data_IF_175872532021
#
_entry.id   IF_175872532021
#
_cell.length_a   1.000
_cell.length_b   1.000
_cell.length_c   1.000
_cell.angle_alpha   90.00
_cell.angle_beta   90.00
_cell.angle_gamma   90.00
#
_symmetry.space_group_name_H-M   'P 1'
#
loop_
_entity.id
_entity.type
_entity.pdbx_description
1 polymer ?
#
# COMPACT_ATOMS: atom_id res chain seq x y z
N UNK A 1 17.36 -12.31 5.22
CA UNK A 1 16.68 -12.72 5.65
C UNK A 1 15.74 -11.59 6.57
N UNK A 2 16.50 -10.94 7.66
CA UNK A 2 16.30 -10.24 8.56
C UNK A 2 16.21 -8.67 8.23
N UNK A 3 16.69 -8.59 6.74
CA UNK A 3 17.04 -7.58 6.08
C UNK A 3 16.37 -7.37 4.72
N UNK A 4 15.73 -8.33 4.19
CA UNK A 4 14.93 -7.97 3.16
C UNK A 4 13.30 -8.01 3.83
N UNK A 5 12.90 -8.63 4.62
CA UNK A 5 11.75 -8.87 5.65
C UNK A 5 11.61 -7.05 5.97
N UNK A 6 12.98 -6.40 6.31
CA UNK A 6 12.76 -4.90 6.76
C UNK A 6 12.41 -3.76 5.37
N UNK A 7 12.78 -4.37 4.41
CA UNK A 7 12.41 -3.86 2.75
C UNK A 7 11.32 -3.80 2.49
N UNK A 8 10.50 -5.38 3.06
CA UNK A 8 9.29 -5.27 2.54
C UNK A 8 8.59 -4.62 3.23
N UNK A 9 8.70 -4.84 4.19
CA UNK A 9 7.50 -3.59 5.27
C UNK A 9 7.63 -2.45 5.06
N UNK A 10 8.73 -1.83 4.54
CA UNK A 10 9.60 -0.40 4.44
C UNK A 10 8.38 -0.06 3.09
N UNK A 11 8.67 -1.09 2.33
CA UNK A 11 7.99 -1.12 1.23
C UNK A 11 6.43 -0.52 0.96
N UNK A 12 5.52 -1.86 1.70
CA UNK A 12 4.17 -1.81 2.31
C UNK A 12 3.70 -0.43 2.97
N UNK A 13 4.61 0.15 3.68
CA UNK A 13 4.10 1.45 4.01
C UNK A 13 4.26 2.18 3.07
N UNK A 14 5.38 2.89 2.53
CA UNK A 14 5.32 3.55 1.37
C UNK A 14 4.67 3.55 0.87
N UNK A 15 3.86 2.25 -0.06
CA UNK A 15 2.62 2.13 -0.65
C UNK A 15 1.30 2.73 -0.30
N UNK A 16 1.45 2.49 1.23
CA UNK A 16 0.11 2.70 1.69
C UNK A 16 0.21 4.61 1.89
N UNK A 17 1.66 5.41 2.26
CA UNK A 17 1.82 6.67 2.29
C UNK A 17 1.26 6.78 0.30
N UNK A 18 1.46 6.65 -0.49
CA UNK A 18 1.24 7.15 -1.92
C UNK A 18 -0.09 6.60 -2.24
N UNK A 19 -0.75 6.05 -1.20
CA UNK A 19 -2.61 5.79 -1.75
C UNK A 19 -3.05 6.34 -1.39
N UNK A 20 -2.86 7.33 0.46
CA UNK A 20 -3.79 7.83 0.79
C UNK A 20 -3.26 9.11 0.93
N UNK A 21 -2.33 9.71 -0.17
CA UNK A 21 -1.83 10.99 -1.16
C UNK A 21 -2.64 10.84 -1.62
N UNK A 22 -2.62 10.26 -3.34
CA UNK A 22 -3.30 10.36 -3.80
C UNK A 22 -4.58 10.05 -3.72
N UNK A 23 -5.50 9.87 -2.83
CA UNK A 23 -6.97 10.06 -2.54
C UNK A 23 -7.44 11.37 -2.37
N UNK A 24 -6.46 12.12 -1.74
CA UNK A 24 -6.95 13.33 -1.70
C UNK A 24 -6.24 14.90 -2.61
N UNK A 25 -5.14 13.67 -3.27
CA UNK A 25 -4.48 14.84 -4.19
C UNK A 25 -4.11 14.45 -5.39
N UNK A 26 -4.16 15.47 -6.65
CA UNK A 26 -4.34 15.33 -8.09
C UNK A 26 -3.29 14.47 -8.55
N UNK A 27 -2.65 13.47 -9.73
CA UNK A 27 -1.78 13.09 -11.13
C UNK A 27 -0.95 14.82 -11.26
N UNK A 28 -2.22 15.30 -11.97
CA UNK A 28 -1.88 16.67 -12.34
C UNK A 28 -1.14 17.81 -11.93
N UNK A 29 -1.47 17.76 -10.50
CA UNK A 29 -0.45 18.58 -9.32
C UNK A 29 0.99 17.76 -8.72
N UNK A 30 0.76 16.83 -9.02
CA UNK A 30 2.04 16.11 -7.91
C UNK A 30 2.30 14.48 -8.97
N UNK A 31 3.64 14.62 -9.66
CA UNK A 31 3.57 13.32 -10.42
C UNK A 31 4.22 12.33 -9.53
N UNK A 32 3.68 11.22 -9.71
CA UNK A 32 3.50 10.15 -8.87
C UNK A 32 4.95 9.31 -8.73
N UNK A 33 5.76 9.96 -9.49
CA UNK A 33 7.50 9.61 -9.35
C UNK A 33 8.20 9.95 -8.82
N UNK A 34 7.70 11.54 -8.31
CA UNK A 34 8.64 12.34 -7.18
C UNK A 34 7.62 12.08 -6.15
N UNK A 35 6.71 11.67 -5.67
CA UNK A 35 6.27 11.20 -4.83
C UNK A 35 6.89 9.78 -3.86
N UNK A 36 6.56 8.66 -4.90
CA UNK A 36 6.59 7.23 -4.56
C UNK A 36 8.20 7.60 -3.72
N UNK A 37 8.98 8.17 -5.03
CA UNK A 37 10.39 8.70 -4.38
C UNK A 37 10.86 9.11 -3.10
N UNK A 38 9.90 10.35 -2.69
CA UNK A 38 9.96 10.65 -1.54
C UNK A 38 9.72 9.75 0.03
N UNK A 39 8.60 8.61 -0.60
CA UNK A 39 8.18 7.88 0.77
C UNK A 39 9.44 6.66 0.68
N UNK A 40 10.18 6.43 -0.34
CA UNK A 40 11.25 5.00 -0.60
C UNK A 40 11.98 5.68 0.06
N UNK A 41 12.78 6.81 -0.20
CA UNK A 41 13.89 7.36 0.08
C UNK A 41 14.99 6.89 0.86
N UNK A 42 15.44 5.63 1.29
CA UNK A 42 16.45 4.78 1.67
C UNK A 42 16.24 3.64 0.86
N UNK A 43 15.61 3.37 -0.19
CA UNK A 43 15.41 1.79 -0.44
C UNK A 43 16.08 2.09 -1.93
N UNK A 44 16.42 3.15 -2.49
CA UNK A 44 17.10 3.20 -4.25
C UNK A 44 18.27 3.79 -4.31
N UNK A 45 18.86 4.35 -3.19
CA UNK A 45 20.18 5.01 -3.46
C UNK A 45 21.60 4.72 -2.52
N UNK A 46 22.16 3.71 -3.32
CA UNK A 46 23.85 2.94 -3.02
C UNK A 46 24.04 3.69 -2.53
N UNK A 47 24.83 4.94 -2.80
CA UNK A 47 25.65 5.78 -3.16
C UNK A 47 25.55 7.00 -2.27
N UNK A 48 26.72 7.82 -1.10
CA UNK A 48 26.75 8.48 -0.16
C UNK A 48 26.75 9.44 -0.50
N UNK A 49 26.73 10.24 -1.82
CA UNK A 49 27.20 11.39 -2.65
C UNK A 49 25.64 11.61 -3.21
N UNK A 50 25.08 10.50 -3.68
CA UNK A 50 23.26 10.60 -4.14
C UNK A 50 22.44 10.49 -2.54
N UNK A 51 22.50 10.46 -1.65
CA UNK A 51 22.00 10.25 -0.26
C UNK A 51 21.89 11.69 -0.16
N UNK A 52 22.72 12.72 -0.01
CA UNK A 52 22.76 14.03 0.49
C UNK A 52 21.92 14.50 -0.45
N UNK A 53 22.41 14.59 -1.35
CA UNK A 53 20.96 15.73 -2.50
C UNK A 53 19.72 14.94 -2.27
N UNK A 54 19.44 13.76 -2.36
CA UNK A 54 18.14 13.29 -2.21
C UNK A 54 17.75 13.74 -0.72
N UNK A 55 18.55 13.35 0.33
CA UNK A 55 17.95 14.46 1.68
C UNK A 55 17.76 15.31 1.89
N UNK A 56 18.25 16.62 0.79
CA UNK A 56 17.76 17.70 1.09
C UNK A 56 16.04 17.85 0.24
N UNK A 57 16.57 17.39 -0.79
CA UNK A 57 14.84 17.29 -1.61
C UNK A 57 13.75 16.44 -0.78
N UNK A 58 14.02 15.42 0.20
CA UNK A 58 13.36 14.98 0.50
C UNK A 58 12.86 15.74 1.93
N UNK A 59 13.86 16.22 2.63
CA UNK A 59 13.20 17.73 3.17
C UNK A 59 12.31 18.29 3.38
N UNK A 60 12.46 18.83 2.19
CA UNK A 60 11.82 20.10 1.64
C UNK A 60 9.91 19.38 1.39
N UNK A 61 10.02 17.92 1.28
CA UNK A 61 8.67 17.74 1.26
C UNK A 61 8.35 17.03 2.50
N UNK A 62 9.03 16.12 3.11
CA UNK A 62 8.55 15.50 4.64
C UNK A 62 7.76 16.84 5.09
N UNK A 63 7.71 17.83 5.37
CA UNK A 63 6.32 18.34 6.07
C UNK A 63 5.41 18.51 5.30
N UNK A 64 5.41 18.67 4.14
CA UNK A 64 4.33 18.55 2.92
C UNK A 64 3.76 17.30 2.70
N UNK A 65 4.57 16.54 3.16
CA UNK A 65 3.75 14.91 2.61
C UNK A 65 3.40 14.59 3.93
N UNK A 66 3.59 14.90 5.55
CA UNK A 66 3.38 14.59 6.37
C UNK A 66 1.52 15.01 6.78
N UNK A 67 1.57 16.94 6.42
CA UNK A 67 0.14 17.16 6.50
C UNK A 67 -0.72 16.59 5.66
N UNK A 68 -0.22 16.54 4.42
CA UNK A 68 -0.95 15.20 3.62
C UNK A 68 -1.72 13.85 3.78
N UNK A 69 -0.67 13.17 4.60
CA UNK A 69 -1.19 12.01 5.47
C UNK A 69 -2.30 12.43 6.42
N UNK A 70 -2.63 13.62 6.91
CA UNK A 70 -2.78 14.13 8.26
C UNK A 70 -2.24 13.40 9.65
N UNK A 71 -1.01 13.68 9.30
CA UNK A 71 0.07 13.27 10.48
C UNK A 71 -0.44 11.83 10.91
N UNK A 72 -1.19 10.86 10.20
CA UNK A 72 -1.08 9.61 10.78
C UNK A 72 -0.17 8.54 9.92
N UNK A 73 0.66 8.34 10.47
CA UNK A 73 1.94 7.86 9.69
C UNK A 73 1.98 6.20 10.61
N UNK A 74 1.52 5.88 11.45
CA UNK A 74 1.22 4.87 11.63
C UNK A 74 0.40 3.93 11.11
N UNK A 75 0.98 2.99 10.82
CA UNK A 75 0.79 2.42 8.98
C UNK A 75 0.96 0.38 9.62
N UNK A 76 -0.49 -0.09 9.82
CA UNK A 76 0.10 -1.73 10.08
C UNK A 76 0.59 -2.32 8.70
N UNK A 77 1.77 -3.09 8.82
CA UNK A 77 1.83 -3.72 7.72
C UNK A 77 1.13 -5.20 7.56
N UNK A 78 0.52 -5.75 6.99
CA UNK A 78 -0.05 -6.88 5.77
C UNK A 78 1.33 -8.29 6.46
N UNK A 79 2.66 -7.77 6.31
CA UNK A 79 3.77 -9.21 6.74
C UNK A 79 3.75 -9.27 8.29
N UNK A 80 3.43 -8.38 8.93
CA UNK A 80 3.58 -8.24 10.46
C UNK A 80 2.66 -9.40 10.98
N UNK A 81 1.54 -9.55 10.72
CA UNK A 81 0.25 -10.61 11.00
C UNK A 81 0.13 -11.24 10.56
N UNK A 82 0.92 -11.56 9.35
CA UNK A 82 0.93 -12.96 8.65
C UNK A 82 2.01 -13.51 9.25
N UNK A 83 3.18 -13.16 9.78
CA UNK A 83 4.01 -13.82 10.57
C UNK A 83 3.44 -14.26 12.11
N UNK A 84 2.77 -13.32 12.82
CA UNK A 84 2.15 -13.63 13.87
C UNK A 84 0.72 -14.75 13.84
N UNK A 85 -0.40 -14.62 12.43
CA UNK A 85 -0.91 -16.11 12.53
C UNK A 85 -0.11 -17.38 11.82
N UNK A 86 1.46 -17.27 11.28
CA UNK A 86 2.13 -18.19 11.18
C UNK A 86 2.75 -19.11 12.62
N UNK A 87 2.66 -18.23 14.07
CA UNK A 87 3.53 -18.99 14.64
C UNK A 87 1.96 -19.38 15.76
N UNK A 88 1.16 -18.88 15.15
CA UNK A 88 -0.67 -18.90 16.26
C UNK A 88 -0.47 -20.31 15.68
N UNK A 89 -0.95 -20.55 14.28
CA UNK A 89 -0.95 -21.70 13.67
C UNK A 89 0.09 -23.10 14.32
N UNK A 90 1.28 -22.74 14.26
CA UNK A 90 2.27 -23.94 14.81
C UNK A 90 2.04 -24.66 16.03
N UNK A 91 1.38 -23.14 17.03
CA UNK A 91 1.51 -23.15 18.30
C UNK A 91 0.16 -24.07 18.54
N UNK A 92 -1.09 -23.52 17.98
CA UNK A 92 -2.32 -24.20 18.38
C UNK A 92 -2.09 -25.53 17.53
N UNK A 93 -1.71 -25.85 16.39
CA UNK A 93 -1.76 -26.81 15.64
C UNK A 93 -0.53 -27.46 15.16
N UNK A 94 0.08 -28.28 16.42
CA UNK A 94 1.42 -28.62 15.61
C UNK A 94 0.91 -30.39 15.00
N UNK A 95 -0.20 -31.15 14.78
CA UNK A 95 -0.88 -31.60 13.52
C UNK A 95 -1.05 -31.50 12.62
N UNK A 96 -0.62 -29.84 11.99
CA UNK A 96 -0.37 -29.49 10.73
C UNK A 96 1.01 -29.93 10.02
N UNK A 97 0.75 -30.50 9.04
CA UNK A 97 2.20 -30.91 8.28
C UNK A 97 3.16 -29.66 7.70
N UNK A 98 4.05 -29.27 7.95
CA UNK A 98 4.64 -27.87 7.46
C UNK A 98 4.21 -26.65 6.60
N UNK A 99 3.73 -25.47 8.00
CA UNK A 99 3.12 -25.01 7.64
C UNK A 99 3.47 -23.66 6.85
N UNK A 100 5.48 -23.82 6.85
CA UNK A 100 6.45 -22.92 6.26
C UNK A 100 5.88 -22.93 4.63
N UNK A 101 5.14 -24.37 4.11
CA UNK A 101 4.83 -24.35 2.71
C UNK A 101 3.75 -22.63 2.48
N UNK A 102 2.87 -22.69 3.16
CA UNK A 102 2.31 -21.49 3.75
C UNK A 102 3.00 -19.68 2.92
N UNK A 103 4.27 -20.06 3.45
CA UNK A 103 4.61 -18.33 3.21
C UNK A 103 5.18 -18.25 1.93
N UNK A 104 5.29 -18.94 1.16
CA UNK A 104 5.65 -18.50 -0.54
C UNK A 104 4.06 -17.86 -0.79
N UNK A 105 3.19 -18.78 -0.73
CA UNK A 105 1.66 -18.16 -1.21
C UNK A 105 1.24 -17.15 -1.01
N UNK A 106 1.42 -17.12 0.52
CA UNK A 106 1.08 -15.94 1.24
C UNK A 106 1.73 -14.27 1.01
N UNK A 107 3.38 -14.58 0.77
CA UNK A 107 3.99 -13.12 0.60
C UNK A 107 3.50 -13.38 -0.33
N UNK A 108 2.92 -14.00 -2.02
CA UNK A 108 2.95 -13.36 -3.20
C UNK A 108 1.39 -13.40 -3.03
N UNK A 109 0.53 -13.41 -2.31
CA UNK A 109 -0.84 -12.79 -2.26
C UNK A 109 -0.59 -11.50 -1.58
N UNK A 110 0.17 -11.27 -0.55
CA UNK A 110 0.16 -9.94 0.26
C UNK A 110 0.96 -9.22 -0.67
N UNK A 111 1.88 -9.40 -1.36
CA UNK A 111 2.53 -8.33 -2.68
C UNK A 111 1.14 -8.27 -3.70
N UNK A 112 0.35 -9.02 -3.75
CA UNK A 112 -0.97 -8.18 -4.84
C UNK A 112 -1.37 -7.41 -4.08
N UNK A 113 -1.97 -7.84 -3.06
CA UNK A 113 -3.05 -6.88 -2.05
C UNK A 113 -2.21 -5.75 -1.68
N UNK A 114 -1.12 -5.94 -1.29
CA UNK A 114 -0.56 -4.05 -0.98
C UNK A 114 -0.63 -3.41 -2.31
N UNK A 115 -0.95 -3.81 -3.68
CA UNK A 115 -1.15 -3.25 -4.78
C UNK A 115 -2.45 -2.43 -5.05
N UNK A 116 -3.58 -3.33 -4.54
CA UNK A 116 -4.62 -3.10 -4.67
C UNK A 116 -5.15 -1.92 -3.41
N UNK A 117 -6.50 -1.55 -3.53
CA UNK A 117 -7.12 -0.67 -2.73
C UNK A 117 -7.69 -1.09 -1.32
N UNK A 118 -7.16 -2.30 -1.13
CA UNK A 118 -7.79 -3.14 -0.22
C UNK A 118 -7.10 -2.92 1.44
N UNK A 119 -5.72 -2.60 1.06
CA UNK A 119 -5.57 -1.90 2.27
C UNK A 119 -5.89 -0.81 3.06
N UNK A 120 -6.69 0.01 2.18
CA UNK A 120 -7.44 1.08 2.35
C UNK A 120 -9.02 0.87 3.44
N UNK A 121 -9.32 -0.80 2.68
CA UNK A 121 -10.67 -0.50 2.48
C UNK A 121 -11.02 -1.51 3.68
N UNK A 122 -10.27 -2.38 3.80
CA UNK A 122 -10.31 -3.87 5.00
C UNK A 122 -9.15 -3.95 5.98
N UNK A 123 -9.77 -4.19 7.11
CA UNK A 123 -8.29 -4.32 8.29
C UNK A 123 -7.11 -4.81 8.01
N UNK A 124 -5.82 -4.92 8.10
CA UNK A 124 -4.90 -5.69 8.03
C UNK A 124 -5.24 -7.49 8.38
N UNK A 125 -5.71 -7.40 9.22
CA UNK A 125 -6.01 -8.95 9.93
C UNK A 125 -6.85 -9.73 9.09
N UNK A 126 -7.86 -8.95 8.83
CA UNK A 126 -8.46 -9.86 7.59
C UNK A 126 -8.08 -10.37 6.21
N UNK A 127 -7.37 -9.07 5.58
CA UNK A 127 -6.56 -9.18 4.59
C UNK A 127 -5.64 -10.73 4.74
N UNK A 128 -4.71 -10.11 5.72
CA UNK A 128 -3.62 -11.63 6.11
C UNK A 128 -4.93 -12.79 6.61
N UNK A 129 -5.86 -12.95 7.04
CA UNK A 129 -6.91 -14.28 7.05
C UNK A 129 -7.37 -14.70 5.83
N UNK A 130 -7.45 -13.94 4.93
CA UNK A 130 -7.98 -14.09 3.49
C UNK A 130 -6.77 -15.05 2.21
N UNK A 131 -5.52 -14.40 2.64
CA UNK A 131 -4.62 -15.01 2.66
C UNK A 131 -4.19 -16.55 2.89
N UNK A 132 -4.58 -17.03 4.02
CA UNK A 132 -4.56 -18.14 4.31
C UNK A 132 -6.17 -19.18 4.58
N UNK A 133 -6.98 -19.05 3.83
CA UNK A 133 -8.18 -19.62 3.55
C UNK A 133 -7.95 -20.67 2.32
N UNK A 134 -7.15 -20.61 1.49
CA UNK A 134 -7.32 -21.23 0.57
C UNK A 134 -6.08 -22.44 1.31
N UNK A 135 -5.02 -22.17 1.57
CA UNK A 135 -4.23 -23.78 2.21
C UNK A 135 -5.36 -24.11 3.49
N UNK A 136 -5.90 -23.51 4.84
CA UNK A 136 -6.93 -24.06 5.17
C UNK A 136 -7.86 -24.84 4.59
N UNK A 137 -8.32 -24.40 3.37
CA UNK A 137 -9.22 -25.64 2.70
C UNK A 137 -8.78 -26.60 1.99
N UNK A 138 -7.18 -26.12 1.85
CA UNK A 138 -6.32 -27.41 1.14
C UNK A 138 -5.76 -28.82 1.99
N UNK A 139 -5.61 -28.43 2.84
CA UNK A 139 -4.47 -28.85 4.18
C UNK A 139 -5.54 -29.75 5.24
N UNK A 140 -6.94 -29.15 5.37
CA UNK A 140 -7.84 -29.81 6.74
C UNK A 140 -9.09 -30.28 5.85
N UNK A 141 -9.18 -30.21 4.53
CA UNK A 141 -9.99 -31.15 3.13
C UNK A 141 -10.03 -32.38 3.32
N UNK A 142 -9.00 -33.06 4.44
CA UNK A 142 -8.45 -34.43 4.46
C UNK A 142 -8.71 -34.69 5.72
N UNK A 143 -9.27 -34.23 6.86
CA UNK A 143 -10.40 -34.23 7.94
C UNK A 143 -12.13 -33.92 7.66
N UNK A 144 -12.40 -35.09 8.54
CA UNK A 144 -14.02 -35.17 7.94
C UNK A 144 -14.70 -34.15 9.31
N UNK A 145 -13.75 -32.97 10.11
CA UNK A 145 -14.42 -32.09 10.92
C UNK A 145 -14.37 -30.38 10.38
N UNK A 146 -15.85 -30.66 9.25
CA UNK A 146 -16.39 -29.71 9.14
C UNK A 146 -16.43 -28.68 10.01
N UNK A 147 -17.08 -28.74 11.58
CA UNK A 147 -17.61 -28.46 12.65
C UNK A 147 -16.10 -26.98 13.12
N UNK A 148 -15.10 -27.84 13.12
CA UNK A 148 -14.06 -26.99 14.02
C UNK A 148 -13.35 -26.29 12.54
N UNK A 149 -13.55 -26.14 11.19
CA UNK A 149 -13.06 -25.51 10.36
C UNK A 149 -14.05 -24.46 10.21
N UNK A 150 -15.53 -24.44 10.34
CA UNK A 150 -16.37 -23.64 10.39
C UNK A 150 -16.31 -22.75 11.83
N UNK A 151 -15.99 -23.46 13.05
CA UNK A 151 -15.53 -22.39 14.24
C UNK A 151 -14.13 -21.63 14.16
N UNK A 152 -13.11 -21.90 13.29
CA UNK A 152 -11.70 -21.69 12.57
C UNK A 152 -12.37 -20.62 11.97
N UNK A 153 -13.27 -20.12 10.69
CA UNK A 153 -13.72 -19.89 9.90
C UNK A 153 -14.42 -18.46 10.65
N UNK A 154 -15.72 -18.78 11.78
CA UNK A 154 -16.20 -17.84 12.44
C UNK A 154 -15.14 -17.52 13.42
N UNK A 155 -14.02 -17.69 13.87
CA UNK A 155 -13.22 -17.10 14.80
C UNK A 155 -12.04 -16.11 13.85
N UNK A 156 -11.80 -16.57 12.58
CA UNK A 156 -10.89 -15.86 11.53
C UNK A 156 -11.88 -14.78 10.65
N UNK A 157 -12.55 -14.29 11.19
CA UNK A 157 -13.75 -13.08 10.42
C UNK A 157 -14.17 -13.30 8.81
N UNK A 158 -15.48 -12.60 8.74
CA UNK A 158 -16.67 -12.90 7.78
C UNK A 158 -16.16 -12.11 6.44
N UNK A 159 -15.74 -12.33 5.70
CA UNK A 159 -15.28 -11.69 4.59
C UNK A 159 -15.63 -12.39 3.01
N UNK A 160 -16.78 -11.82 2.07
CA UNK A 160 -16.96 -12.31 0.78
C UNK A 160 -16.14 -12.63 0.04
N UNK A 161 -15.02 -13.85 -0.47
CA UNK A 161 -14.51 -14.15 -1.60
C UNK A 161 -14.82 -13.65 -2.95
N UNK A 162 -16.22 -12.79 -2.98
CA UNK A 162 -16.54 -12.09 -4.43
C UNK A 162 -15.98 -10.87 -4.78
N UNK A 163 -15.26 -10.20 -3.98
CA UNK A 163 -15.00 -8.64 -4.40
C UNK A 163 -13.56 -8.15 -4.54
N UNK A 164 -12.59 -9.58 -4.99
CA UNK A 164 -11.46 -9.00 -5.82
C UNK A 164 -11.28 -9.16 -7.04
N UNK A 165 -11.48 -8.31 -7.91
CA UNK A 165 -11.42 -8.63 -9.20
C UNK A 165 -10.54 -7.06 -9.26
N UNK A 166 -9.25 -7.34 -9.47
CA UNK A 166 -8.17 -6.32 -9.61
C UNK A 166 -7.35 -6.75 -10.98
N UNK A 167 -7.76 -6.24 -12.55
CA UNK A 167 -7.15 -6.45 -13.47
C UNK A 167 -6.21 -5.21 -13.56
N UNK A 168 -4.46 -5.70 -13.46
CA UNK A 168 -3.39 -4.96 -14.25
C UNK A 168 -3.58 -3.79 -15.40
N UNK A 169 -3.31 -3.02 -15.50
CA UNK A 169 -2.99 -2.12 -16.42
C UNK A 169 -2.23 -2.63 -17.29
N UNK A 170 -2.26 -2.90 -18.75
CA UNK A 170 -1.15 -3.45 -20.20
C UNK A 170 -0.12 -2.26 -19.94
N UNK A 171 1.19 -2.39 -20.45
CA UNK A 171 2.20 -1.43 -20.11
C UNK A 171 1.75 -0.21 -21.63
N UNK A 172 1.23 -0.67 -22.57
CA UNK A 172 0.55 0.31 -23.49
C UNK A 172 -0.89 1.15 -23.07
N UNK A 173 -1.91 0.84 -22.38
CA UNK A 173 -2.52 1.71 -21.63
C UNK A 173 -1.73 2.58 -20.63
N UNK A 174 -1.20 2.39 -19.78
CA UNK A 174 0.05 3.19 -19.01
C UNK A 174 0.64 4.01 -19.45
N UNK A 175 1.22 3.79 -21.09
CA UNK A 175 1.99 4.93 -21.81
C UNK A 175 1.21 5.87 -22.39
N UNK A 176 -0.17 5.44 -22.88
CA UNK A 176 -1.10 6.36 -22.93
C UNK A 176 -1.43 7.45 -22.63
N UNK A 177 -1.68 6.68 -21.29
CA UNK A 177 -2.28 7.79 -19.98
C UNK A 177 -0.98 8.66 -19.57
N UNK A 178 0.28 8.51 -19.70
CA UNK A 178 1.38 9.15 -19.79
C UNK A 178 1.41 10.36 -20.40
N UNK A 179 0.86 10.10 -21.54
CA UNK A 179 1.03 10.96 -22.85
C UNK A 179 -0.03 11.99 -22.83
N UNK A 180 -1.34 11.41 -22.29
CA UNK A 180 -2.37 12.04 -21.91
C UNK A 180 -2.14 13.44 -20.84
N UNK A 181 -1.88 13.08 -19.75
CA UNK A 181 -1.20 13.63 -18.81
C UNK A 181 -0.81 14.99 -19.05
N UNK A 182 0.74 14.60 -19.67
CA UNK A 182 1.44 15.25 -20.10
C UNK A 182 1.08 16.67 -20.65
N UNK A 183 -0.04 16.49 -21.81
CA UNK A 183 -0.80 17.29 -22.71
C UNK A 183 -1.55 17.87 -21.77
N UNK A 184 -2.61 17.25 -20.63
CA UNK A 184 -3.45 18.13 -20.13
C UNK A 184 -2.51 19.03 -19.02
N UNK A 185 -1.58 18.71 -18.34
CA UNK A 185 -0.57 19.10 -17.68
C UNK A 185 -0.37 20.81 -18.74
N UNK A 186 0.87 20.56 -19.80
CA UNK A 186 1.06 21.85 -20.37
C UNK A 186 -0.21 22.31 -21.30
N UNK A 187 -0.98 22.05 -21.38
CA UNK A 187 -2.26 23.04 -21.97
C UNK A 187 -3.15 23.53 -20.64
N UNK A 188 -3.35 23.19 -19.51
CA UNK A 188 -3.40 23.44 -18.54
C UNK A 188 -2.42 25.06 -18.30
N UNK A 189 -1.50 24.59 -18.29
CA UNK A 189 0.09 25.86 -17.69
C UNK A 189 0.12 27.17 -19.16
N UNK A 190 -0.20 26.54 -20.12
CA UNK A 190 -0.68 27.26 -21.68
C UNK A 190 -1.77 28.57 -21.90
N UNK A 191 -2.88 27.40 -21.57
CA UNK A 191 -4.18 28.57 -21.83
C UNK A 191 -4.63 28.53 -20.61
N UNK A 192 -4.39 28.80 -19.15
CA UNK A 192 -4.62 28.59 -18.01
C UNK A 192 -3.94 29.27 -17.46
N UNK A 193 -3.03 30.43 -17.53
CA UNK A 193 -1.43 30.97 -16.92
C UNK A 193 -2.71 31.71 -15.63
N UNK A 194 -3.61 32.48 -15.96
CA UNK A 194 -4.37 33.31 -15.01
C UNK A 194 -4.90 32.28 -13.86
N UNK A 195 -5.45 31.39 -14.61
CA UNK A 195 -6.16 30.23 -13.05
C UNK A 195 -5.17 29.12 -12.75
N UNK A 196 -3.56 28.75 -12.88
CA UNK A 196 -3.01 28.78 -12.39
C UNK A 196 -2.57 29.31 -10.91
N UNK A 197 -2.55 30.84 -11.29
CA UNK A 197 -2.30 31.62 -9.98
C UNK A 197 -3.82 31.88 -9.62
N UNK A 198 -5.16 31.46 -9.82
CA UNK A 198 -6.45 31.67 -9.11
C UNK A 198 -5.84 30.43 -7.95
N UNK A 199 -6.26 28.66 -8.60
CA UNK A 199 -5.90 27.59 -8.32
C UNK A 199 -5.00 27.89 -7.18
N UNK A 200 -3.85 28.41 -7.06
CA UNK A 200 -2.38 28.28 -6.47
C UNK A 200 -3.15 29.67 -4.95
N UNK A 201 -3.93 30.60 -5.37
CA UNK A 201 -4.22 31.59 -4.54
C UNK A 201 -5.48 30.72 -3.57
N UNK A 202 -6.46 30.08 -4.48
CA UNK A 202 -7.45 29.33 -3.34
C UNK A 202 -6.78 28.31 -2.79
N UNK A 203 -5.74 27.40 -3.38
CA UNK A 203 -5.18 26.46 -2.71
C UNK A 203 -4.72 26.83 -1.65
N UNK A 204 -3.66 27.99 -1.46
CA UNK A 204 -2.95 28.94 -0.25
C UNK A 204 -3.94 29.05 0.78
N UNK A 205 -5.62 29.44 0.24
CA UNK A 205 -6.39 30.18 1.04
C UNK A 205 -7.07 28.53 1.87
N UNK A 206 -7.09 27.60 0.72
CA UNK A 206 -7.58 26.28 1.46
C UNK A 206 -6.73 25.63 2.75
N UNK A 207 -5.23 25.37 2.14
CA UNK A 207 -4.15 25.34 2.72
C UNK A 207 -4.29 26.39 4.43
N UNK A 208 -4.61 27.35 4.26
CA UNK A 208 -4.27 28.33 5.34
C UNK A 208 -5.79 28.19 6.13
N UNK A 209 -6.87 27.81 5.52
CA UNK A 209 -8.23 26.97 6.72
C UNK A 209 -7.50 25.80 7.10
N UNK A 210 -7.50 25.00 6.34
CA UNK A 210 -7.01 23.45 7.25
C UNK A 210 -5.63 23.52 8.76
N UNK A 211 -4.76 24.59 8.18
CA UNK A 211 -3.86 25.01 9.19
C UNK A 211 -4.59 25.94 10.64
N UNK A 212 -5.57 26.55 10.07
CA UNK A 212 -6.33 27.15 11.39
C UNK A 212 -7.11 26.23 12.18
N UNK A 213 -7.71 25.14 11.76
CA UNK A 213 -8.37 24.24 12.68
C UNK A 213 -7.58 23.32 13.55
#
# INVERSE_FOLDING_TARGET
MKMDKLKDAQCGTAIMYFWRFYLNNSLMEYHPRTIITQFVGDLVQESAAGQERALEQILEYVLFLIQQLNFHLVVHTLYRLMEGLLIDLKTRYPLLENPESLRKSADDFLTRATLTDTGLLFPPSEIAGLSMETYLTECMGLKEDKETLLKMYDAMIPIPTTRWKHEFLKQEEVNAYKIKLYFLIVYLFIFYPSLVNIFLTLLELHCWLRACK
#
